data_IF_176548597382
#
_entry.id   IF_176548597382
#
_cell.length_a   1.000
_cell.length_b   1.000
_cell.length_c   1.000
_cell.angle_alpha   90.00
_cell.angle_beta   90.00
_cell.angle_gamma   90.00
#
_symmetry.space_group_name_H-M   'P 1'
#
loop_
_entity.id
_entity.type
_entity.pdbx_description
1 polymer ?
#
# COMPACT_ATOMS: atom_id res chain seq x y z
N UNK A 1 -19.87 -17.52 -20.89
CA UNK A 1 -18.68 -17.21 -20.48
C UNK A 1 -17.48 -17.28 -21.28
N UNK A 2 -16.69 -16.29 -21.09
CA UNK A 2 -15.71 -15.49 -21.52
C UNK A 2 -14.97 -15.81 -20.90
N UNK A 3 -14.26 -17.14 -21.53
CA UNK A 3 -12.55 -17.49 -21.09
C UNK A 3 -11.87 -15.97 -21.40
N UNK A 4 -11.33 -15.40 -20.02
CA UNK A 4 -10.02 -14.78 -20.57
C UNK A 4 -9.00 -15.28 -20.52
N UNK A 5 -8.43 -15.47 -21.53
CA UNK A 5 -7.29 -16.52 -21.81
C UNK A 5 -6.34 -14.95 -21.44
N UNK A 6 -5.53 -15.44 -20.47
CA UNK A 6 -4.32 -14.70 -19.95
C UNK A 6 -3.19 -14.95 -20.88
N UNK A 7 -2.46 -14.12 -21.46
CA UNK A 7 -1.40 -14.10 -22.23
C UNK A 7 -0.61 -14.68 -20.84
N UNK A 8 0.09 -15.59 -21.48
CA UNK A 8 0.99 -16.42 -20.22
C UNK A 8 2.46 -15.68 -20.77
N UNK A 9 2.55 -14.86 -21.40
CA UNK A 9 3.44 -14.13 -21.41
C UNK A 9 3.74 -12.74 -21.22
N UNK A 10 2.81 -12.01 -20.57
CA UNK A 10 2.32 -10.99 -20.62
C UNK A 10 2.62 -10.51 -18.76
N UNK A 11 3.16 -9.97 -18.11
CA UNK A 11 3.38 -9.58 -16.92
C UNK A 11 2.08 -9.34 -16.21
N UNK A 12 1.35 -10.00 -14.68
CA UNK A 12 0.38 -9.55 -14.04
C UNK A 12 0.93 -7.75 -13.94
N UNK A 13 0.25 -7.16 -13.92
CA UNK A 13 -0.11 -5.70 -13.75
C UNK A 13 -0.54 -5.29 -12.51
N UNK A 14 -0.31 -4.78 -11.31
CA UNK A 14 -0.53 -4.27 -9.99
C UNK A 14 -0.23 -2.64 -9.80
N UNK A 15 -1.55 -2.51 -9.39
CA UNK A 15 -1.76 -0.83 -9.09
C UNK A 15 -1.45 -1.08 -7.67
N UNK A 16 -0.77 -0.63 -6.74
CA UNK A 16 -0.76 0.08 -5.27
C UNK A 16 -1.24 1.94 -5.04
N UNK A 17 -2.72 1.50 -4.15
CA UNK A 17 -2.98 2.99 -4.31
C UNK A 17 -2.74 3.26 -2.67
N UNK A 18 -2.32 4.06 -1.92
CA UNK A 18 -1.54 4.36 -0.47
C UNK A 18 -2.52 5.57 0.43
N UNK A 19 -2.46 5.81 1.65
CA UNK A 19 -2.11 6.82 2.27
C UNK A 19 -3.24 7.76 1.91
N UNK A 20 -4.54 7.38 1.40
CA UNK A 20 -5.28 8.18 1.20
C UNK A 20 -5.85 9.57 2.41
N UNK A 21 -5.84 9.13 2.96
CA UNK A 21 -6.31 10.29 4.34
C UNK A 21 -7.49 10.14 4.06
N UNK A 22 -8.94 10.11 3.63
CA UNK A 22 -10.29 10.53 3.73
C UNK A 22 -10.91 10.49 4.76
N UNK A 23 -11.19 11.69 4.96
CA UNK A 23 -12.08 12.21 6.20
C UNK A 23 -13.85 11.10 6.11
N UNK A 24 -14.56 11.46 7.37
CA UNK A 24 -15.57 11.64 7.66
C UNK A 24 -16.36 11.86 6.21
N UNK A 25 -16.26 13.53 6.10
CA UNK A 25 -16.87 14.40 5.11
C UNK A 25 -16.17 14.36 4.10
N UNK A 26 -16.60 14.31 2.97
CA UNK A 26 -16.65 14.84 1.47
C UNK A 26 -15.32 16.06 1.72
N UNK A 27 -14.62 16.26 0.68
CA UNK A 27 -13.45 17.54 0.99
C UNK A 27 -13.12 17.98 2.36
N UNK A 28 -12.68 16.97 2.89
CA UNK A 28 -11.68 17.25 4.44
C UNK A 28 -10.34 17.79 3.85
N UNK A 29 -9.94 18.10 4.28
CA UNK A 29 -8.51 18.73 4.27
C UNK A 29 -7.42 18.08 4.99
N UNK A 30 -6.16 17.25 4.94
CA UNK A 30 -5.31 16.96 5.27
C UNK A 30 -3.84 18.24 5.14
N UNK A 31 -3.41 19.03 6.20
CA UNK A 31 -2.43 19.88 5.55
C UNK A 31 -2.53 20.38 4.62
N UNK A 32 -3.88 21.54 4.55
CA UNK A 32 -4.59 21.84 3.15
C UNK A 32 -4.89 21.16 1.89
N UNK A 33 -4.74 20.31 1.81
CA UNK A 33 -5.08 19.01 0.70
C UNK A 33 -6.59 18.63 0.46
N UNK A 34 -7.00 18.83 -0.28
CA UNK A 34 -8.93 18.33 -0.22
C UNK A 34 -8.22 16.56 -0.26
N UNK A 35 -8.11 15.70 0.25
CA UNK A 35 -8.43 14.74 0.25
C UNK A 35 -8.98 13.69 -1.11
N UNK A 36 -10.31 14.10 -1.26
CA UNK A 36 -11.12 13.56 -1.98
C UNK A 36 -10.67 14.10 -3.29
N UNK A 37 -10.07 15.30 -3.54
CA UNK A 37 -9.90 15.66 -4.84
C UNK A 37 -8.48 15.14 -5.25
N UNK A 38 -7.23 15.06 -4.47
CA UNK A 38 -6.74 14.47 -4.84
C UNK A 38 -6.37 13.18 -5.13
N UNK A 39 -7.05 12.46 -4.23
CA UNK A 39 -7.11 10.80 -4.81
C UNK A 39 -8.01 10.78 -6.08
N UNK A 40 -8.83 11.10 -6.39
CA UNK A 40 -9.58 11.33 -7.88
C UNK A 40 -9.18 12.05 -8.97
N UNK A 41 -7.61 13.11 -8.78
CA UNK A 41 -6.88 13.04 -9.89
C UNK A 41 -5.89 11.95 -9.50
N UNK A 42 -5.77 11.34 -8.78
CA UNK A 42 -4.56 10.32 -8.70
C UNK A 42 -5.26 8.83 -9.53
N UNK A 43 -7.05 8.70 -9.13
CA UNK A 43 -7.47 7.93 -9.89
C UNK A 43 -7.80 7.91 -11.37
N UNK A 44 -8.17 9.14 -11.58
CA UNK A 44 -8.05 9.92 -13.57
C UNK A 44 -6.79 9.11 -13.81
N UNK A 45 -5.81 9.35 -13.34
CA UNK A 45 -4.01 9.20 -14.33
C UNK A 45 -4.00 7.58 -14.10
N UNK A 46 -4.30 7.05 -13.35
CA UNK A 46 -4.65 5.38 -12.94
C UNK A 46 -5.13 4.92 -14.29
N UNK A 47 -6.20 5.14 -14.67
CA UNK A 47 -7.00 4.80 -15.50
C UNK A 47 -6.93 5.61 -16.91
N UNK A 48 -6.33 6.85 -16.68
CA UNK A 48 -5.85 7.10 -18.39
C UNK A 48 -4.35 6.67 -18.55
N UNK A 49 -3.34 6.26 -17.89
CA UNK A 49 -2.01 5.47 -18.35
C UNK A 49 -2.38 3.92 -17.50
N UNK A 50 -3.03 3.15 -16.99
CA UNK A 50 -3.16 2.00 -17.09
C UNK A 50 -4.17 0.78 -17.95
N UNK A 51 -4.06 0.54 -19.08
CA UNK A 51 -5.03 -0.24 -19.93
C UNK A 51 -5.28 -1.57 -19.16
N UNK A 52 -4.87 -1.76 -18.44
CA UNK A 52 -5.06 -3.07 -17.72
C UNK A 52 -4.56 -2.92 -16.35
N UNK A 53 -5.69 -3.73 -14.76
CA UNK A 53 -5.51 -3.73 -14.26
C UNK A 53 -5.89 -5.11 -13.71
N UNK A 54 -4.50 -5.91 -13.34
CA UNK A 54 -4.74 -7.65 -13.06
C UNK A 54 -5.23 -7.27 -11.16
N UNK A 55 -4.53 -6.65 -10.56
CA UNK A 55 -5.22 -6.24 -8.81
C UNK A 55 -4.83 -5.42 -8.41
N UNK A 56 -5.49 -4.34 -7.63
CA UNK A 56 -5.55 -3.10 -7.30
C UNK A 56 -5.11 -3.49 -5.38
N UNK A 57 -4.26 -2.18 -5.16
CA UNK A 57 -3.85 -3.20 -3.49
C UNK A 57 -3.88 -1.94 -3.05
N UNK A 58 -4.64 -1.72 -1.99
CA UNK A 58 -4.87 -0.62 -0.86
C UNK A 58 -3.97 -1.14 0.45
N UNK A 59 -2.94 -0.35 0.61
CA UNK A 59 -2.10 -0.48 1.48
C UNK A 59 -1.93 0.24 3.03
N UNK A 60 -3.23 0.60 3.25
CA UNK A 60 -3.55 1.52 4.48
C UNK A 60 -3.37 2.67 4.56
N UNK A 61 -3.99 3.43 5.39
CA UNK A 61 -4.44 5.11 5.34
C UNK A 61 -5.54 5.36 4.46
N UNK A 62 -6.48 4.43 4.11
CA UNK A 62 -7.60 4.62 3.45
C UNK A 62 -8.57 5.88 3.91
N UNK A 63 -8.65 5.41 5.15
CA UNK A 63 -9.40 7.13 6.23
C UNK A 63 -8.20 7.51 7.07
N UNK A 64 -8.53 9.17 7.74
CA UNK A 64 -7.77 9.21 8.23
C UNK A 64 -8.16 9.25 9.88
N UNK A 65 -9.43 9.07 9.88
CA UNK A 65 -9.83 8.42 11.45
C UNK A 65 -10.57 7.24 11.55
N UNK A 66 -10.17 5.74 10.43
CA UNK A 66 -11.43 5.22 10.55
C UNK A 66 -12.73 4.65 10.44
N UNK A 67 -13.41 6.19 9.99
CA UNK A 67 -14.68 6.55 8.70
C UNK A 67 -15.14 5.15 7.95
N UNK A 68 -16.33 4.93 8.50
CA UNK A 68 -17.05 3.89 7.40
C UNK A 68 -17.39 4.41 6.22
N UNK A 69 -17.69 5.43 6.67
CA UNK A 69 -17.92 6.76 5.12
C UNK A 69 -16.50 7.14 3.96
N UNK A 70 -15.64 6.90 4.82
CA UNK A 70 -14.71 7.18 3.86
C UNK A 70 -13.99 5.68 3.26
N UNK A 71 -14.02 4.87 4.05
CA UNK A 71 -14.12 3.47 2.88
C UNK A 71 -15.36 3.23 2.56
N UNK A 72 -16.22 3.53 1.97
CA UNK A 72 -17.21 3.70 1.40
C UNK A 72 -17.39 4.22 -0.07
N UNK A 73 -16.80 5.40 0.63
CA UNK A 73 -16.19 6.16 -0.56
C UNK A 73 -15.20 6.12 -1.62
N UNK A 74 -14.14 5.28 -0.77
CA UNK A 74 -12.61 4.39 -1.44
C UNK A 74 -13.55 3.21 -2.57
N UNK A 75 -14.16 2.39 -1.72
CA UNK A 75 -14.69 1.30 -2.50
C UNK A 75 -15.33 1.97 -3.73
N UNK A 76 -16.41 2.72 -3.44
CA UNK A 76 -16.69 3.51 -5.00
C UNK A 76 -15.92 3.90 -5.84
N UNK A 77 -14.95 4.69 -5.70
CA UNK A 77 -13.96 5.60 -6.27
C UNK A 77 -13.21 4.20 -7.15
N UNK A 78 -13.00 3.14 -6.64
CA UNK A 78 -11.91 2.35 -7.24
C UNK A 78 -12.72 0.67 -7.44
N UNK A 79 -13.75 1.21 -7.72
CA UNK A 79 -14.90 -0.15 -8.14
C UNK A 79 -14.57 -0.67 -9.42
N UNK A 80 -14.07 0.15 -10.11
CA UNK A 80 -13.83 -0.18 -12.24
C UNK A 80 -12.58 -0.85 -11.89
N UNK A 81 -11.46 -0.25 -11.10
CA UNK A 81 -9.79 -0.65 -11.04
C UNK A 81 -9.78 -1.65 -10.46
N UNK A 82 -9.41 -2.85 -11.79
CA UNK A 82 -8.61 -4.14 -11.60
C UNK A 82 -9.90 -5.31 -10.86
N UNK A 83 -9.31 -6.42 -11.61
CA UNK A 83 -10.16 -7.85 -11.57
C UNK A 83 -10.11 -8.35 -10.22
N UNK A 84 -9.16 -7.44 -9.51
CA UNK A 84 -8.92 -8.20 -7.93
C UNK A 84 -8.57 -6.76 -6.85
N UNK A 85 -9.04 -6.97 -5.87
CA UNK A 85 -8.43 -5.76 -4.93
C UNK A 85 -8.53 -6.58 -3.72
N UNK A 86 -7.47 -6.00 -2.90
CA UNK A 86 -7.13 -6.66 -1.57
C UNK A 86 -6.97 -5.20 -0.85
N UNK A 87 -7.06 -4.56 0.30
CA UNK A 87 -6.95 -3.80 1.41
C UNK A 87 -6.41 -4.15 2.85
N UNK A 88 -5.04 -3.52 3.14
CA UNK A 88 -5.06 -3.66 5.08
C UNK A 88 -5.29 -2.45 5.40
N UNK A 89 -4.89 -2.48 6.48
CA UNK A 89 -5.62 -1.23 7.60
C UNK A 89 -3.84 -0.77 7.68
N UNK A 90 -3.73 0.83 7.78
CA UNK A 90 -2.74 1.17 8.36
C UNK A 90 -3.23 2.11 9.75
N UNK A 91 -2.42 2.93 10.57
CA UNK A 91 -2.57 3.68 11.39
C UNK A 91 -3.29 4.19 11.92
N UNK A 92 -3.94 5.35 10.67
CA UNK A 92 -4.77 5.85 10.39
C UNK A 92 -6.41 5.33 10.55
N UNK A 93 -6.09 4.24 10.09
CA UNK A 93 -7.61 3.17 9.94
C UNK A 93 -7.68 2.67 11.43
N UNK A 94 -9.40 2.17 11.27
CA UNK A 94 -9.75 1.18 12.32
C UNK A 94 -10.48 -0.35 11.56
N UNK A 95 -9.50 -1.29 11.84
CA UNK A 95 -9.98 -2.31 10.86
C UNK A 95 -11.49 -3.03 11.31
N UNK A 96 -12.20 -2.64 12.54
CA UNK A 96 -13.39 -2.92 12.72
C UNK A 96 -14.64 -2.33 12.28
N UNK A 97 -14.03 -0.98 11.64
CA UNK A 97 -14.92 -0.25 11.14
C UNK A 97 -14.48 -0.19 9.29
N UNK A 98 -13.64 -1.09 8.83
CA UNK A 98 -12.98 -1.41 7.56
C UNK A 98 -13.86 -2.63 7.32
N UNK A 99 -14.28 -3.47 8.25
CA UNK A 99 -14.68 -4.88 8.20
C UNK A 99 -16.76 -4.57 8.45
N UNK A 100 -16.70 -3.39 8.86
CA UNK A 100 -18.39 -3.26 9.17
C UNK A 100 -18.35 -2.65 8.04
N UNK A 101 -17.71 -1.99 7.29
CA UNK A 101 -18.00 -0.79 5.76
C UNK A 101 -17.87 -2.01 4.45
N UNK A 102 -17.05 -2.83 5.02
CA UNK A 102 -17.62 -3.93 3.50
C UNK A 102 -17.83 -5.64 3.87
N UNK A 103 -18.29 -5.51 4.99
CA UNK A 103 -18.88 -7.36 5.22
C UNK A 103 -17.74 -7.74 5.05
N UNK A 104 -18.09 -9.30 4.70
CA UNK A 104 -16.93 -10.85 4.52
C UNK A 104 -16.94 -9.76 3.30
N UNK A 105 -16.41 -9.39 2.71
CA UNK A 105 -15.96 -8.80 1.56
C UNK A 105 -14.22 -9.72 1.13
N UNK A 106 -14.27 -10.29 -0.10
CA UNK A 106 -12.66 -10.26 -1.00
C UNK A 106 -11.54 -9.83 -0.73
N UNK A 107 -11.87 -8.39 -0.71
CA UNK A 107 -11.26 -7.48 -0.40
C UNK A 107 -10.37 -7.49 1.09
N UNK A 108 -10.63 -8.35 1.76
CA UNK A 108 -10.16 -8.35 3.22
C UNK A 108 -9.70 -9.15 3.31
N UNK A 109 -9.19 -10.32 2.25
CA UNK A 109 -8.95 -11.64 2.51
C UNK A 109 -7.34 -11.41 2.86
N UNK A 110 -6.66 -11.63 3.68
CA UNK A 110 -5.03 -12.00 3.57
C UNK A 110 -4.49 -12.37 2.03
N UNK A 111 -4.85 -13.16 1.44
CA UNK A 111 -4.17 -13.83 0.22
C UNK A 111 -4.76 -13.24 -1.08
N UNK A 112 -3.90 -13.26 -2.03
CA UNK A 112 -4.32 -13.07 -3.44
C UNK A 112 -4.02 -14.41 -3.73
N UNK A 113 -4.06 -15.71 -5.49
CA UNK A 113 -3.24 -16.20 -5.96
C UNK A 113 -3.46 -15.49 -7.46
N UNK A 114 -2.40 -15.47 -8.02
CA UNK A 114 -2.97 -14.86 -9.12
C UNK A 114 -1.89 -15.30 -10.60
N UNK A 115 -1.78 -15.77 -11.37
CA UNK A 115 -0.92 -16.96 -11.95
C UNK A 115 -0.11 -17.05 -11.24
N UNK A 116 1.68 -17.54 -11.45
CA UNK A 116 2.17 -18.09 -10.63
C UNK A 116 2.93 -16.68 -9.41
N UNK A 117 1.86 -15.81 -8.96
CA UNK A 117 2.61 -15.12 -7.59
C UNK A 117 1.30 -15.26 -6.41
N UNK A 118 1.87 -15.36 -5.34
CA UNK A 118 1.16 -14.93 -4.02
C UNK A 118 1.06 -13.72 -3.85
N UNK A 119 0.09 -12.85 -3.73
CA UNK A 119 0.10 -11.35 -2.74
C UNK A 119 -0.70 -11.67 -1.49
N UNK A 120 0.67 -11.34 -0.55
CA UNK A 120 0.42 -11.25 0.94
C UNK A 120 -0.13 -9.91 1.74
N UNK A 121 -1.59 -10.13 2.16
CA UNK A 121 -1.53 -8.41 2.83
C UNK A 121 -1.66 -8.56 4.48
N UNK A 122 -0.57 -7.95 5.04
CA UNK A 122 0.19 -8.43 6.50
C UNK A 122 -0.80 -6.83 7.25
N UNK A 123 -1.54 -7.12 8.68
CA UNK A 123 -1.63 -5.80 9.51
C UNK A 123 -0.94 -6.00 10.45
N UNK A 124 -0.36 -4.55 10.77
CA UNK A 124 0.96 -3.86 11.37
C UNK A 124 0.62 -2.88 12.21
N UNK A 125 -0.98 -2.66 11.93
CA UNK A 125 -1.35 -1.50 13.25
C UNK A 125 -1.58 -2.36 14.48
N UNK A 126 -1.23 -1.19 15.11
CA UNK A 126 -1.46 -1.22 16.67
C UNK A 126 -2.34 -0.26 17.28
N UNK A 127 -3.49 -0.64 17.48
CA UNK A 127 -4.80 0.07 17.57
C UNK A 127 -4.13 1.85 18.46
N UNK A 128 -4.36 2.91 18.28
CA UNK A 128 -4.29 4.22 18.71
C UNK A 128 -2.44 4.31 18.68
N UNK A 129 -2.32 3.79 18.42
CA UNK A 129 -0.26 3.95 17.99
C UNK A 129 -0.02 4.45 16.68
N UNK A 130 0.96 5.26 16.36
CA UNK A 130 1.32 5.54 15.01
C UNK A 130 2.24 4.64 14.11
N UNK A 131 2.76 3.68 15.36
CA UNK A 131 4.00 2.67 14.77
C UNK A 131 3.78 1.59 14.42
N UNK A 132 4.66 0.87 13.90
CA UNK A 132 4.29 -0.95 13.71
C UNK A 132 4.21 -1.31 14.42
N UNK A 133 3.34 -3.18 14.58
CA UNK A 133 4.16 -4.22 15.09
C UNK A 133 3.46 -5.01 14.14
N UNK A 134 4.12 -6.26 13.71
CA UNK A 134 3.58 -7.93 13.22
C UNK A 134 2.91 -8.35 14.65
N UNK A 135 1.50 -8.51 14.77
CA UNK A 135 1.43 -9.77 15.96
C UNK A 135 1.95 -10.74 15.51
N UNK A 136 1.81 -11.60 16.85
CA UNK A 136 2.60 -13.49 16.44
C UNK A 136 2.10 -14.18 15.70
N UNK A 137 0.50 -13.70 15.74
CA UNK A 137 -0.87 -14.39 14.82
C UNK A 137 -0.29 -14.10 13.10
N UNK A 138 0.00 -12.96 13.12
CA UNK A 138 0.00 -12.28 11.69
C UNK A 138 1.34 -12.89 11.07
N UNK A 139 2.38 -13.42 11.67
CA UNK A 139 3.44 -13.77 11.31
C UNK A 139 3.64 -15.07 11.39
N UNK A 140 2.97 -16.23 11.80
CA UNK A 140 2.24 -17.47 11.85
C UNK A 140 1.27 -17.63 10.69
N UNK A 141 0.87 -16.65 10.63
CA UNK A 141 -0.27 -16.67 9.30
C UNK A 141 0.21 -16.67 8.32
N UNK A 142 1.33 -15.49 8.26
CA UNK A 142 2.36 -15.69 7.00
C UNK A 142 3.54 -16.63 6.84
N UNK A 143 3.82 -17.68 7.58
CA UNK A 143 4.40 -18.93 7.41
C UNK A 143 3.51 -19.48 6.69
N UNK A 144 2.42 -19.63 7.47
CA UNK A 144 1.64 -20.45 6.87
C UNK A 144 1.21 -20.56 5.37
N UNK A 145 0.99 -19.16 4.58
CA UNK A 145 0.68 -18.82 3.99
C UNK A 145 2.12 -19.14 2.77
N UNK A 146 2.86 -18.79 3.45
CA UNK A 146 4.50 -19.15 2.26
C UNK A 146 4.47 -20.71 2.60
N UNK A 147 4.10 -21.39 3.17
CA UNK A 147 4.82 -23.06 3.06
C UNK A 147 3.28 -23.63 2.05
N UNK A 148 2.23 -23.02 2.09
CA UNK A 148 0.90 -23.47 1.50
C UNK A 148 1.43 -23.56 -0.30
N UNK A 149 2.50 -22.16 -0.39
CA UNK A 149 2.74 -22.04 -1.92
C UNK A 149 3.94 -22.15 -1.86
N UNK A 150 4.52 -23.23 -1.70
CA UNK A 150 6.48 -22.65 -2.06
C UNK A 150 6.85 -22.14 -2.85
N UNK A 151 6.23 -22.63 -4.51
CA UNK A 151 6.67 -22.68 -5.88
C UNK A 151 6.24 -21.16 -6.61
N UNK A 152 5.47 -20.41 -5.46
CA UNK A 152 4.79 -19.11 -6.04
C UNK A 152 5.40 -17.87 -5.76
N UNK A 153 5.85 -17.10 -6.76
CA UNK A 153 6.80 -15.69 -6.47
C UNK A 153 5.70 -15.39 -5.62
N UNK A 154 6.42 -14.71 -4.29
CA UNK A 154 5.16 -13.75 -3.02
C UNK A 154 5.51 -12.29 -3.25
N UNK A 155 4.82 -11.42 -3.08
CA UNK A 155 4.74 -10.31 -2.92
C UNK A 155 4.01 -10.32 -1.66
N UNK A 156 4.81 -9.02 -0.45
CA UNK A 156 4.02 -9.17 0.66
C UNK A 156 4.09 -7.76 0.41
N UNK A 157 2.77 -7.59 1.33
CA UNK A 157 2.36 -6.15 1.59
C UNK A 157 1.89 -5.67 3.09
N UNK A 158 2.71 -4.05 3.50
CA UNK A 158 2.46 -4.06 5.03
C UNK A 158 2.10 -2.37 4.83
N UNK A 159 1.49 -2.11 5.97
CA UNK A 159 1.52 -0.74 5.48
C UNK A 159 2.59 0.07 6.20
N UNK A 160 3.41 -0.69 7.49
CA UNK A 160 4.58 0.54 8.08
C UNK A 160 5.71 -0.10 7.43
N UNK A 161 6.67 0.78 7.28
CA UNK A 161 7.94 0.22 6.43
C UNK A 161 8.72 -1.03 7.43
N UNK A 162 9.54 -1.49 6.35
CA UNK A 162 10.61 -2.72 7.10
C UNK A 162 12.01 -2.29 7.43
N UNK A 163 12.35 -1.88 6.50
CA UNK A 163 13.73 -1.11 6.45
C UNK A 163 13.53 0.29 6.63
N UNK A 164 14.48 0.88 7.87
CA UNK A 164 14.95 2.82 7.75
C UNK A 164 14.81 2.67 6.45
N UNK A 165 14.59 4.40 5.99
CA UNK A 165 14.21 5.05 4.91
C UNK A 165 15.73 6.24 4.70
N UNK A 166 16.18 6.78 5.93
CA UNK A 166 17.00 7.81 6.30
C UNK A 166 16.22 8.75 6.41
N UNK A 167 14.83 8.59 7.16
CA UNK A 167 13.77 9.88 7.41
C UNK A 167 13.93 9.58 8.89
N UNK A 168 14.75 10.61 9.63
CA UNK A 168 14.83 9.99 10.86
C UNK A 168 13.56 9.90 11.77
N UNK A 169 12.56 11.01 11.49
CA UNK A 169 11.10 10.83 12.62
C UNK A 169 10.56 9.75 11.63
N UNK A 170 10.18 9.58 10.57
CA UNK A 170 9.67 8.21 10.09
C UNK A 170 9.91 6.97 10.47
N UNK A 171 11.34 6.38 10.39
CA UNK A 171 12.27 5.52 11.30
C UNK A 171 11.70 5.23 12.61
N UNK A 172 11.32 6.15 13.16
CA UNK A 172 10.84 5.92 14.52
C UNK A 172 9.67 5.34 14.78
N UNK A 173 9.23 5.34 13.27
CA UNK A 173 7.76 4.18 12.98
C UNK A 173 8.24 2.92 12.46
N UNK A 174 9.10 2.80 12.31
CA UNK A 174 9.10 1.61 11.43
C UNK A 174 8.31 -0.07 12.32
N UNK A 175 8.09 -1.25 11.37
CA UNK A 175 7.51 -2.54 12.18
C UNK A 175 8.18 -2.71 13.47
N UNK A 176 8.13 -2.58 14.83
CA UNK A 176 8.47 -3.14 15.86
C UNK A 176 9.66 -4.13 15.81
N UNK A 177 9.07 -5.11 15.41
CA UNK A 177 9.70 -6.61 15.52
C UNK A 177 9.90 -6.98 13.53
N UNK A 178 10.73 -5.71 12.84
CA UNK A 178 11.07 -5.88 12.10
C UNK A 178 12.32 -7.56 11.79
N UNK A 179 13.13 -7.75 12.71
CA UNK A 179 13.80 -8.89 13.14
C UNK A 179 12.84 -9.79 12.94
N UNK A 180 12.59 -10.18 13.32
CA UNK A 180 11.94 -11.51 13.69
C UNK A 180 10.90 -11.49 12.18
N UNK A 181 10.03 -10.55 12.09
CA UNK A 181 9.57 -10.42 10.24
C UNK A 181 10.96 -11.14 9.09
N UNK A 182 11.91 -10.32 9.81
CA UNK A 182 12.95 -10.63 8.18
C UNK A 182 13.45 -11.85 8.81
N UNK A 183 14.34 -12.78 9.47
CA UNK A 183 13.97 -13.93 10.31
C UNK A 183 12.98 -15.37 9.76
N UNK A 184 12.09 -14.41 9.54
CA UNK A 184 10.92 -15.19 8.76
C UNK A 184 11.34 -15.33 7.81
N UNK A 185 11.51 -14.22 6.95
CA UNK A 185 11.77 -14.22 5.38
C UNK A 185 12.99 -14.77 4.82
N UNK A 186 13.88 -14.98 5.38
CA UNK A 186 15.04 -15.70 4.91
C UNK A 186 15.24 -17.18 5.32
N UNK A 187 14.08 -17.81 5.88
CA UNK A 187 13.65 -19.19 5.34
C UNK A 187 12.90 -19.31 4.36
N UNK A 188 12.10 -18.49 3.32
CA UNK A 188 11.43 -18.57 2.11
C UNK A 188 11.87 -17.93 1.00
N UNK A 189 12.78 -18.38 0.00
CA UNK A 189 13.67 -17.85 -0.88
C UNK A 189 12.49 -17.88 -2.17
N UNK A 190 11.36 -17.86 -1.95
CA UNK A 190 10.01 -17.47 -3.08
C UNK A 190 9.63 -16.45 -2.72
N UNK A 191 9.94 -15.39 -1.58
CA UNK A 191 9.71 -14.28 -1.51
C UNK A 191 10.74 -13.11 -2.29
N UNK A 192 9.65 -12.30 -3.15
CA UNK A 192 10.78 -11.34 -3.75
C UNK A 192 10.24 -10.15 -3.79
N UNK A 193 9.54 -9.60 -3.05
CA UNK A 193 9.45 -8.22 -2.41
C UNK A 193 8.13 -7.88 -1.38
N UNK A 194 8.80 -6.58 -0.54
CA UNK A 194 8.06 -6.37 0.33
C UNK A 194 7.74 -5.08 -0.50
N UNK A 195 6.32 -4.69 0.12
CA UNK A 195 5.72 -2.95 -0.67
C UNK A 195 4.58 -2.29 0.71
N UNK A 196 5.12 -1.34 1.23
CA UNK A 196 5.01 -0.53 2.45
C UNK A 196 4.02 0.75 1.85
N UNK A 197 3.31 1.36 2.56
CA UNK A 197 2.50 2.78 2.37
C UNK A 197 3.38 3.26 3.28
N UNK A 198 2.84 3.97 3.93
CA UNK A 198 3.34 5.16 5.23
C UNK A 198 4.16 6.18 5.66
N UNK A 199 4.97 6.01 4.61
CA UNK A 199 6.28 7.24 4.33
C UNK A 199 5.88 8.09 3.54
N UNK A 200 4.55 7.90 3.04
CA UNK A 200 4.66 9.00 1.53
C UNK A 200 5.76 9.20 0.73
N UNK A 201 6.39 8.31 0.41
CA UNK A 201 7.72 8.75 -0.08
C UNK A 201 8.05 7.38 -1.33
N UNK A 202 8.42 7.77 -2.57
CA UNK A 202 9.14 6.80 -3.17
C UNK A 202 10.61 6.28 -2.38
N UNK A 203 10.86 5.19 -2.22
CA UNK A 203 11.89 4.24 -1.91
C UNK A 203 11.92 3.13 -2.72
N UNK A 204 13.27 2.49 -3.19
CA UNK A 204 13.65 1.62 -3.55
C UNK A 204 14.80 0.94 -3.15
N UNK A 205 14.77 -0.43 -1.99
CA UNK A 205 15.94 -0.45 -1.45
C UNK A 205 15.90 -2.25 -1.82
N UNK A 206 16.56 -2.85 -1.15
CA UNK A 206 16.90 -4.32 -1.35
C UNK A 206 17.80 -5.17 0.55
N UNK A 207 17.06 -5.90 0.82
CA UNK A 207 17.60 -6.60 1.82
C UNK A 207 18.25 -8.46 1.57
N UNK A 208 19.03 -8.73 1.49
CA UNK A 208 19.78 -10.06 0.42
C UNK A 208 19.21 -9.76 -0.80
N UNK A 209 17.88 -11.08 -1.16
CA UNK A 209 17.37 -11.06 -3.05
C UNK A 209 15.91 -10.33 -2.64
N UNK A 210 15.29 -10.04 -1.33
CA UNK A 210 14.26 -9.10 -1.55
C UNK A 210 14.17 -8.22 -1.56
N UNK A 211 13.42 -7.18 -2.92
CA UNK A 211 13.44 -5.98 -2.89
C UNK A 211 12.05 -5.70 -1.97
N UNK A 212 12.40 -4.31 -1.52
CA UNK A 212 11.20 -2.90 -0.85
C UNK A 212 11.38 -2.25 -1.32
N UNK A 213 9.91 -1.47 -1.09
CA UNK A 213 9.28 -0.57 -1.80
C UNK A 213 8.30 0.11 -0.88
N UNK A 214 9.01 1.26 -1.14
CA UNK A 214 7.63 2.23 -0.41
C UNK A 214 7.03 2.79 -1.99
N UNK A 215 5.75 3.82 -1.56
CA UNK A 215 5.48 4.35 -1.97
C UNK A 215 4.69 5.64 -1.84
N UNK A 216 4.50 6.94 -2.79
CA UNK A 216 3.87 8.29 -2.54
C UNK A 216 2.65 7.87 -1.83
N UNK A 217 1.99 8.92 -1.42
CA UNK A 217 0.49 9.09 -0.72
C UNK A 217 0.21 9.68 -2.34
N UNK A 218 -1.55 9.39 -2.50
CA UNK A 218 -2.70 9.89 -2.75
C UNK A 218 -2.87 11.43 -2.18
N UNK A 219 -2.55 11.94 -1.02
CA UNK A 219 -2.67 13.14 -0.39
C UNK A 219 -1.52 13.76 -0.08
N UNK A 220 -0.93 13.75 0.45
CA UNK A 220 0.73 14.85 0.92
C UNK A 220 1.87 13.88 0.95
N UNK A 221 2.83 14.64 0.72
CA UNK A 221 3.99 14.08 0.33
C UNK A 221 5.26 14.32 1.38
N UNK A 222 5.85 13.29 2.38
CA UNK A 222 7.00 14.04 3.40
C UNK A 222 8.36 13.79 2.57
N UNK A 223 9.20 14.91 3.22
CA UNK A 223 10.19 15.33 2.51
C UNK A 223 11.47 14.14 3.00
N UNK A 224 12.01 13.90 1.84
CA UNK A 224 13.13 12.37 1.82
C UNK A 224 14.29 12.84 3.20
N UNK A 225 14.89 12.09 3.84
CA UNK A 225 15.92 12.56 4.72
C UNK A 225 15.75 13.81 5.69
N UNK A 226 14.61 13.93 5.82
CA UNK A 226 14.23 14.81 6.82
C UNK A 226 14.54 14.32 8.41
N UNK A 227 15.11 14.87 9.33
CA UNK A 227 15.67 14.77 10.95
C UNK A 227 13.83 15.11 11.51
N UNK A 228 13.09 15.83 11.29
CA UNK A 228 11.85 16.07 11.84
C UNK A 228 11.32 15.52 10.80
N UNK A 229 9.69 16.52 11.24
CA UNK A 229 8.39 16.10 10.47
C UNK A 229 8.64 17.48 9.43
N UNK A 230 8.44 17.34 8.18
CA UNK A 230 8.25 17.68 6.85
C UNK A 230 7.52 17.78 5.94
N UNK A 231 6.73 18.48 5.07
CA UNK A 231 5.94 18.26 4.16
C UNK A 231 6.94 18.35 2.79
N UNK A 232 6.77 17.49 1.54
CA UNK A 232 7.49 17.70 0.43
C UNK A 232 6.30 18.52 -0.14
N UNK A 233 7.05 18.97 -1.56
CA UNK A 233 6.37 19.96 -2.47
C UNK A 233 5.88 19.08 -3.78
N UNK A 234 6.23 17.54 -3.87
CA UNK A 234 5.94 16.41 -5.02
C UNK A 234 4.67 16.14 -4.95
N UNK A 235 3.81 16.10 -6.09
CA UNK A 235 2.79 15.97 -6.50
C UNK A 235 1.82 14.55 -5.69
N UNK A 236 0.98 14.42 -5.64
CA UNK A 236 -0.22 12.71 -5.35
C UNK A 236 0.65 11.41 -6.12
N UNK A 237 0.53 10.74 -6.07
CA UNK A 237 0.69 9.41 -6.76
C UNK A 237 0.53 8.23 -6.54
N UNK A 238 0.95 7.51 -7.33
CA UNK A 238 0.59 5.71 -7.55
C UNK A 238 1.96 5.23 -7.79
N UNK A 239 2.07 3.78 -7.32
CA UNK A 239 2.92 2.91 -7.56
C UNK A 239 2.38 2.37 -8.54
N UNK A 240 3.10 1.33 -9.53
CA UNK A 240 2.55 0.00 -10.11
C UNK A 240 3.78 -0.95 -10.76
N UNK A 241 3.45 -2.55 -10.79
CA UNK A 241 4.06 -3.34 -10.86
C UNK A 241 3.97 -4.18 -11.66
N UNK A 242 5.19 -4.75 -12.48
CA UNK A 242 4.47 -5.65 -13.38
C UNK A 242 5.59 -6.99 -12.68
N UNK A 243 4.48 -8.10 -12.43
CA UNK A 243 4.78 -9.11 -12.23
C UNK A 243 4.98 -9.91 -12.93
N UNK A 244 6.30 -10.13 -13.24
CA UNK A 244 6.49 -11.49 -14.41
C UNK A 244 6.65 -12.71 -13.93
N UNK A 245 6.29 -14.32 -14.96
CA UNK A 245 6.39 -15.51 -14.68
C UNK A 245 7.64 -15.84 -14.06
N UNK A 246 8.88 -15.11 -14.07
CA UNK A 246 9.54 -15.85 -13.49
C UNK A 246 10.34 -14.83 -12.42
N UNK A 247 9.46 -14.46 -12.22
CA UNK A 247 9.46 -13.69 -10.10
C UNK A 247 10.71 -12.34 -10.28
N UNK A 248 10.70 -11.82 -11.63
CA UNK A 248 11.73 -10.63 -11.81
C UNK A 248 10.25 -9.51 -12.01
N UNK A 249 10.59 -8.18 -11.32
CA UNK A 249 9.40 -7.07 -10.96
C UNK A 249 9.85 -5.51 -11.27
N UNK A 250 9.18 -5.03 -12.37
CA UNK A 250 9.36 -4.14 -13.02
C UNK A 250 8.63 -2.92 -12.50
N UNK A 251 8.46 -1.80 -12.06
CA UNK A 251 7.90 -0.93 -11.01
C UNK A 251 8.36 0.64 -11.78
N UNK A 252 7.61 1.56 -11.58
CA UNK A 252 7.85 2.74 -11.53
C UNK A 252 6.53 3.48 -10.41
N UNK A 253 7.37 4.76 -10.29
CA UNK A 253 5.75 5.84 -9.65
C UNK A 253 5.59 6.45 -10.52
N UNK A 254 4.25 7.21 -10.28
CA UNK A 254 3.41 8.35 -11.24
C UNK A 254 2.87 8.79 -10.36
N UNK A 255 3.19 10.29 -10.71
CA UNK A 255 3.11 11.27 -10.27
C UNK A 255 1.67 12.22 -10.73
N UNK A 256 0.61 12.89 -10.33
CA UNK A 256 -0.54 13.70 -10.72
C UNK A 256 0.45 15.54 -10.42
N UNK A 257 1.15 15.45 -11.40
CA UNK A 257 1.82 16.79 -11.47
C UNK A 257 1.13 17.97 -12.09
N UNK A 258 0.24 17.09 -12.71
CA UNK A 258 -0.77 18.41 -13.65
C UNK A 258 -2.13 18.66 -12.33
N UNK A 259 -1.97 18.33 -11.03
CA UNK A 259 -3.02 18.70 -10.66
C UNK A 259 -2.47 19.58 -9.48
N UNK A 260 -2.86 21.00 -9.53
CA UNK A 260 -2.13 21.93 -8.50
C UNK A 260 -2.88 21.89 -6.76
N UNK A 261 -1.90 21.05 -6.21
CA UNK A 261 -2.38 21.35 -4.99
C UNK A 261 -1.37 22.04 -3.82
N UNK A 262 -1.94 22.76 -3.26
CA UNK A 262 -0.95 23.67 -1.88
C UNK A 262 -1.00 22.85 -0.50
N UNK A 263 -0.07 22.36 -0.50
CA UNK A 263 -0.12 21.59 0.98
C UNK A 263 0.51 23.26 1.98
N UNK A 264 0.51 23.41 3.34
CA UNK A 264 0.91 23.57 4.20
C UNK A 264 2.10 23.50 4.68
N UNK A 265 3.35 23.75 4.21
CA UNK A 265 4.35 23.75 4.63
C UNK A 265 5.08 24.17 5.64
N UNK A 266 4.11 25.07 6.81
CA UNK A 266 4.35 25.43 7.84
C UNK A 266 4.02 24.60 8.98
N UNK A 267 3.23 23.11 8.30
CA UNK A 267 2.82 22.56 9.41
C UNK A 267 4.44 21.74 10.14
N UNK A 268 4.21 21.51 11.51
CA UNK A 268 4.68 20.72 12.37
C UNK A 268 4.83 19.11 12.93
N UNK A 269 3.28 18.29 11.82
CA UNK A 269 2.41 17.73 12.24
C UNK A 269 1.53 17.31 11.96
N UNK A 270 0.39 16.54 12.00
CA UNK A 270 -1.00 16.35 11.49
C UNK A 270 -1.50 14.87 12.37
#
# INVERSE_FOLDING_TARGET
MTSFFFDQHAPLRIVQITDCHLGERVGTRLLNVDTDQSLAAVLTMVRNKQTRIDALLATGDISDQGSTAAYRRFLQATRDLGAHTRWLPGNHDDAASMHKALGDDARLQRSLLIGNWQIVMLNSEIPGAVGGKLAVSELDALSSCLEAEPNRHTLICVHHHVLPIGCAWLDQQIVANADEFWALLDRFPQVRAVVCGHVHQRSDTVRGDVRVFTSPSTCVQFAPNSAEFRVDTQGPGYRWFDLHANGRIDTTVERADHYEFKVDQSASGY
#
